data_IF_221344895487
#
_entry.id   IF_221344895487
#
_cell.length_a   1.000
_cell.length_b   1.000
_cell.length_c   1.000
_cell.angle_alpha   90.00
_cell.angle_beta   90.00
_cell.angle_gamma   90.00
#
_symmetry.space_group_name_H-M   'P 1'
#
loop_
_entity.id
_entity.type
_entity.pdbx_description
1 polymer ?
#
# COMPACT_ATOMS: atom_id res chain seq x y z
N UNK A 1 -20.23 5.06 9.11
CA UNK A 1 -19.85 3.79 9.11
C UNK A 1 -19.15 2.89 8.09
N UNK A 2 -19.74 3.37 7.02
CA UNK A 2 -19.07 3.27 5.87
C UNK A 2 -18.08 3.36 6.00
N UNK A 3 -17.73 4.67 5.59
CA UNK A 3 -16.16 5.16 5.17
C UNK A 3 -14.95 4.33 6.22
N UNK A 4 -15.25 3.73 7.42
CA UNK A 4 -14.27 3.61 8.10
C UNK A 4 -13.67 2.10 7.28
N UNK A 5 -14.75 1.11 7.10
CA UNK A 5 -14.35 -0.03 6.35
C UNK A 5 -13.76 0.27 4.83
N UNK A 6 -13.89 1.14 3.96
CA UNK A 6 -13.93 1.06 3.10
C UNK A 6 -12.72 1.79 2.51
N UNK A 7 -11.98 2.93 3.48
CA UNK A 7 -11.08 3.37 3.42
C UNK A 7 -9.46 2.92 3.07
N UNK A 8 -8.59 2.56 2.06
CA UNK A 8 -7.54 2.41 1.47
C UNK A 8 -6.43 2.35 3.32
N UNK A 9 -6.42 3.47 3.21
CA UNK A 9 -5.58 4.46 4.44
C UNK A 9 -5.57 3.75 5.88
N UNK A 10 -6.77 3.23 6.16
CA UNK A 10 -7.20 3.31 7.78
C UNK A 10 -7.21 1.12 7.48
N UNK A 11 -7.17 1.17 6.66
CA UNK A 11 -7.34 -0.71 6.17
C UNK A 11 -5.44 -0.64 6.20
N UNK A 12 -4.51 0.24 5.54
CA UNK A 12 -3.04 -0.03 6.00
C UNK A 12 -2.74 0.29 7.45
N UNK A 13 -3.36 1.47 8.10
CA UNK A 13 -2.97 1.22 9.36
C UNK A 13 -3.24 0.30 9.89
N UNK A 14 -4.25 -0.65 10.13
CA UNK A 14 -4.84 -1.87 10.74
C UNK A 14 -3.61 -2.63 10.56
N UNK A 15 -3.39 -2.95 9.14
CA UNK A 15 -2.51 -4.16 8.67
C UNK A 15 -0.92 -3.34 9.68
N UNK A 16 -0.61 -2.55 9.62
CA UNK A 16 0.97 -1.82 10.61
C UNK A 16 0.55 -2.42 11.69
N UNK A 17 -0.27 -1.96 12.67
CA UNK A 17 -0.62 -2.76 13.62
C UNK A 17 -0.60 -3.86 13.48
N UNK A 18 -1.09 -4.48 12.83
CA UNK A 18 -0.88 -6.45 12.86
C UNK A 18 0.19 -7.10 12.43
N UNK A 19 1.11 -6.11 11.81
CA UNK A 19 2.86 -6.31 11.65
C UNK A 19 3.59 -6.15 12.69
N UNK A 20 3.12 -5.05 13.59
CA UNK A 20 4.45 -5.18 14.96
C UNK A 20 3.42 -5.77 15.80
N UNK A 21 2.42 -6.43 15.63
CA UNK A 21 1.79 -7.58 16.96
C UNK A 21 2.75 -8.69 16.39
N UNK A 22 3.09 -9.55 15.13
CA UNK A 22 3.89 -10.62 14.62
C UNK A 22 5.17 -9.91 15.10
N UNK A 23 5.95 -8.73 15.01
CA UNK A 23 7.29 -8.31 15.20
C UNK A 23 7.21 -8.80 16.56
N UNK A 24 6.21 -8.14 18.24
CA UNK A 24 6.01 -8.58 19.10
C UNK A 24 6.67 -10.17 19.40
N UNK A 25 5.86 -10.71 18.61
CA UNK A 25 5.61 -12.63 18.79
C UNK A 25 7.21 -12.68 18.48
N UNK A 26 7.59 -12.45 17.28
CA UNK A 26 9.07 -12.90 16.99
C UNK A 26 9.77 -12.59 17.80
N UNK A 27 9.83 -11.33 18.23
CA UNK A 27 10.52 -11.25 19.97
C UNK A 27 10.69 -11.80 21.21
N UNK A 28 9.52 -12.30 21.09
CA UNK A 28 9.10 -13.41 22.28
C UNK A 28 10.02 -14.65 21.90
N UNK A 29 9.81 -15.00 20.47
CA UNK A 29 10.26 -16.51 19.94
C UNK A 29 12.07 -16.63 20.49
N UNK A 30 12.55 -15.21 20.21
CA UNK A 30 13.77 -15.06 20.67
C UNK A 30 14.71 -15.39 21.77
N UNK A 31 13.19 -16.07 22.81
CA UNK A 31 13.99 -16.77 24.27
C UNK A 31 14.11 -18.08 24.20
N UNK A 32 13.45 -18.64 23.21
CA UNK A 32 13.55 -20.03 22.96
C UNK A 32 14.69 -20.48 22.14
N UNK A 33 15.45 -21.68 22.09
CA UNK A 33 16.31 -22.18 21.40
C UNK A 33 15.47 -22.50 19.98
N UNK A 34 16.72 -22.12 18.90
CA UNK A 34 16.64 -22.17 17.64
C UNK A 34 17.25 -23.45 16.80
N UNK A 35 16.78 -24.33 16.45
CA UNK A 35 17.16 -25.80 15.85
C UNK A 35 17.10 -25.58 14.23
N UNK A 36 18.29 -25.76 13.95
CA UNK A 36 18.86 -25.75 12.35
C UNK A 36 19.11 -27.23 11.76
N UNK A 37 18.35 -27.51 11.09
CA UNK A 37 18.59 -28.85 10.04
C UNK A 37 19.71 -28.40 9.19
N UNK A 38 20.88 -28.78 9.03
CA UNK A 38 22.02 -28.84 8.30
C UNK A 38 22.25 -30.36 6.86
N UNK A 39 22.05 -30.22 5.65
CA UNK A 39 22.65 -31.43 4.78
C UNK A 39 23.79 -30.00 4.12
N UNK A 40 25.21 -31.21 3.72
CA UNK A 40 25.82 -30.55 3.03
C UNK A 40 26.15 -31.80 2.29
N UNK A 41 26.62 -32.02 0.45
CA UNK A 41 27.20 -32.66 -0.11
C UNK A 41 27.88 -32.03 -0.20
N UNK A 42 29.02 -32.24 -0.80
CA UNK A 42 30.45 -31.72 -1.61
C UNK A 42 31.22 -33.11 -2.04
N UNK A 43 31.51 -32.80 -3.63
CA UNK A 43 32.32 -33.30 -3.82
C UNK A 43 33.76 -32.52 -4.40
N UNK A 44 34.94 -33.34 -3.83
CA UNK A 44 36.21 -32.59 -3.84
C UNK A 44 36.80 -33.90 -3.98
N UNK A 45 38.01 -33.27 -4.95
CA UNK A 45 39.05 -34.21 -5.09
C UNK A 45 40.63 -33.41 -4.83
N UNK A 46 41.63 -34.28 -3.88
CA UNK A 46 43.06 -33.39 -4.33
C UNK A 46 43.78 -34.47 -5.38
N UNK A 47 44.11 -34.04 -6.74
CA UNK A 47 44.65 -34.77 -7.34
C UNK A 47 46.53 -34.38 -7.58
N UNK A 48 47.17 -35.46 -7.37
CA UNK A 48 48.50 -34.64 -7.40
C UNK A 48 49.37 -34.92 -8.34
N UNK A 49 50.39 -33.59 -8.80
CA UNK A 49 50.98 -33.64 -9.98
C UNK A 49 51.82 -34.71 -10.69
N UNK A 50 52.44 -35.27 -9.29
CA UNK A 50 52.76 -36.92 -10.18
C UNK A 50 51.67 -38.13 -9.89
N UNK A 51 51.15 -38.84 -10.82
CA UNK A 51 50.05 -39.74 -11.12
C UNK A 51 50.36 -41.23 -11.28
N UNK A 52 52.02 -41.45 -10.96
CA UNK A 52 52.77 -42.68 -11.54
C UNK A 52 52.00 -43.62 -10.37
N UNK A 53 51.99 -44.83 -10.47
CA UNK A 53 51.37 -46.01 -9.21
C UNK A 53 52.08 -46.95 -9.98
N UNK A 54 53.50 -47.67 -9.22
CA UNK A 54 54.24 -48.53 -9.27
C UNK A 54 53.24 -49.80 -8.78
N UNK A 55 53.28 -50.98 -10.13
CA UNK A 55 52.43 -52.48 -9.35
C UNK A 55 54.01 -53.00 -9.50
N UNK A 56 53.69 -53.77 -7.89
CA UNK A 56 54.96 -54.73 -7.97
C UNK A 56 54.56 -55.77 -7.78
N UNK A 57 53.24 -56.86 -8.03
CA UNK A 57 52.45 -57.95 -8.18
C UNK A 57 52.20 -58.03 -9.36
N UNK A 58 53.00 -58.72 -10.12
CA UNK A 58 52.45 -59.81 -10.85
C UNK A 58 51.04 -60.10 -11.11
N UNK A 59 50.19 -59.85 -12.08
CA UNK A 59 49.34 -60.55 -11.59
C UNK A 59 48.59 -62.17 -12.39
N UNK A 60 49.49 -62.11 -12.84
CA UNK A 60 49.11 -63.86 -13.33
C UNK A 60 50.60 -64.66 -12.77
N UNK A 61 51.61 -64.03 -12.02
CA UNK A 61 52.42 -65.01 -11.08
C UNK A 61 52.50 -64.22 -9.67
N UNK A 62 52.02 -64.20 -9.06
CA UNK A 62 51.48 -62.86 -7.51
C UNK A 62 52.79 -63.62 -7.00
N UNK A 63 54.02 -64.36 -7.32
CA UNK A 63 55.33 -64.85 -6.43
C UNK A 63 56.38 -64.32 -7.06
N UNK A 64 56.14 -63.50 -8.10
CA UNK A 64 57.14 -62.96 -9.07
C UNK A 64 57.96 -61.75 -8.03
N UNK A 65 58.96 -61.51 -7.43
CA UNK A 65 59.56 -60.25 -6.93
C UNK A 65 60.36 -59.45 -7.33
N UNK A 66 60.11 -59.79 -8.98
CA UNK A 66 60.76 -58.57 -10.29
C UNK A 66 59.67 -58.02 -11.02
N UNK A 67 58.42 -58.10 -10.68
CA UNK A 67 57.47 -57.04 -11.52
C UNK A 67 57.82 -56.10 -11.22
N UNK A 68 57.60 -54.96 -12.33
CA UNK A 68 57.45 -53.58 -11.57
C UNK A 68 56.39 -53.26 -13.11
N UNK A 69 55.31 -52.82 -12.88
CA UNK A 69 54.52 -52.16 -14.17
C UNK A 69 54.35 -50.86 -13.11
N UNK A 70 54.74 -49.45 -14.21
CA UNK A 70 54.67 -47.85 -13.72
C UNK A 70 52.77 -48.17 -14.41
N UNK A 71 51.50 -47.10 -13.74
CA UNK A 71 50.32 -47.09 -13.96
C UNK A 71 50.32 -45.81 -13.79
N UNK A 72 50.08 -44.91 -15.44
CA UNK A 72 49.62 -43.74 -15.02
C UNK A 72 48.07 -43.19 -14.84
N UNK A 73 47.42 -43.06 -13.30
CA UNK A 73 46.08 -42.51 -13.40
C UNK A 73 45.74 -41.08 -13.76
N UNK A 74 44.66 -41.14 -14.75
CA UNK A 74 43.36 -40.19 -15.19
C UNK A 74 43.49 -39.07 -14.05
N UNK A 75 42.96 -37.90 -14.62
CA UNK A 75 42.78 -37.02 -13.66
C UNK A 75 41.18 -36.82 -12.95
N UNK A 76 40.42 -38.06 -13.76
CA UNK A 76 38.91 -37.98 -12.92
C UNK A 76 39.33 -39.34 -12.85
N UNK A 77 40.12 -39.96 -12.19
CA UNK A 77 40.34 -41.57 -11.05
C UNK A 77 39.63 -41.24 -9.94
N UNK A 78 38.99 -41.89 -9.96
CA UNK A 78 38.10 -42.03 -8.62
C UNK A 78 38.32 -42.15 -7.38
N UNK A 79 40.13 -42.56 -6.88
CA UNK A 79 40.62 -42.52 -5.75
C UNK A 79 41.59 -40.71 -5.52
N UNK A 80 41.23 -40.16 -6.35
CA UNK A 80 41.42 -38.73 -5.84
C UNK A 80 40.60 -38.00 -5.87
N UNK A 81 39.34 -38.05 -5.79
CA UNK A 81 37.82 -37.89 -5.71
C UNK A 81 36.98 -38.57 -4.90
N UNK A 82 36.41 -37.49 -3.61
CA UNK A 82 35.54 -38.15 -2.66
C UNK A 82 34.48 -37.31 -2.44
N UNK A 83 33.20 -38.09 -2.84
CA UNK A 83 32.16 -38.11 -2.44
C UNK A 83 31.70 -37.84 -1.05
N UNK A 84 31.77 -36.25 -0.25
CA UNK A 84 31.11 -36.17 1.50
C UNK A 84 29.99 -35.91 1.38
N UNK A 85 29.00 -36.64 2.25
CA UNK A 85 27.85 -36.12 2.76
C UNK A 85 28.12 -36.00 4.26
N UNK A 86 26.88 -34.98 5.13
CA UNK A 86 26.97 -34.65 6.21
C UNK A 86 25.65 -34.28 6.74
N UNK A 87 25.07 -34.69 7.76
CA UNK A 87 23.60 -34.12 8.14
C UNK A 87 23.92 -33.89 9.61
N UNK A 88 23.27 -32.63 10.28
CA UNK A 88 23.62 -32.39 11.18
C UNK A 88 22.29 -31.42 11.72
N UNK A 89 22.21 -31.43 13.31
CA UNK A 89 21.22 -30.76 13.76
C UNK A 89 21.67 -30.21 15.08
N UNK A 90 21.73 -28.47 14.92
CA UNK A 90 22.49 -27.31 15.75
C UNK A 90 21.44 -26.99 16.34
N UNK A 91 21.04 -27.12 17.80
CA UNK A 91 20.23 -26.37 18.74
C UNK A 91 21.41 -25.44 19.20
N UNK A 92 20.84 -23.88 19.16
CA UNK A 92 21.40 -22.62 19.82
C UNK A 92 20.70 -22.10 20.80
N UNK A 93 20.71 -21.95 21.92
CA UNK A 93 20.12 -20.90 22.80
C UNK A 93 21.07 -20.39 23.83
N UNK A 94 20.79 -19.38 23.69
CA UNK A 94 21.58 -17.68 24.50
C UNK A 94 20.67 -17.76 25.96
N UNK A 95 21.27 -18.65 27.32
CA UNK A 95 20.76 -18.27 28.22
C UNK A 95 20.43 -16.99 28.70
N UNK A 96 21.18 -16.12 28.50
CA UNK A 96 21.63 -14.63 29.06
C UNK A 96 22.51 -14.08 27.93
N UNK A 97 21.84 -12.97 27.77
CA UNK A 97 22.01 -11.87 26.32
C UNK A 97 22.26 -10.48 26.70
N UNK A 98 22.24 -10.45 28.19
CA UNK A 98 22.57 -8.85 29.02
C UNK A 98 21.24 -8.05 28.95
N UNK A 99 20.19 -8.62 28.92
CA UNK A 99 18.62 -8.16 28.57
C UNK A 99 18.93 -7.28 27.57
N UNK A 100 19.13 -7.16 26.74
CA UNK A 100 19.36 -6.50 25.26
C UNK A 100 17.84 -7.61 25.03
N UNK A 101 17.20 -8.77 24.99
CA UNK A 101 16.43 -9.36 24.86
C UNK A 101 15.20 -9.16 25.19
N UNK A 102 14.96 -8.69 26.43
CA UNK A 102 13.77 -8.24 27.14
C UNK A 102 13.71 -6.46 26.78
N UNK A 103 14.41 -6.11 26.22
CA UNK A 103 14.57 -4.79 25.92
C UNK A 103 13.99 -4.65 24.69
N UNK A 104 14.13 -5.31 23.92
CA UNK A 104 13.82 -5.36 22.35
C UNK A 104 12.28 -5.84 22.60
N UNK A 105 12.20 -6.67 23.29
CA UNK A 105 10.31 -7.04 23.62
C UNK A 105 9.64 -6.05 23.98
N UNK A 106 10.03 -5.28 25.06
CA UNK A 106 9.49 -3.75 25.67
C UNK A 106 9.28 -3.01 24.48
N UNK A 107 10.50 -3.07 23.35
CA UNK A 107 10.51 -2.16 22.58
C UNK A 107 9.64 -2.02 21.19
N UNK A 108 9.44 -3.63 20.90
CA UNK A 108 8.30 -4.20 20.38
C UNK A 108 7.13 -3.73 20.55
N UNK A 109 6.64 -3.89 21.52
CA UNK A 109 5.32 -3.81 22.60
C UNK A 109 5.07 -2.31 22.42
N UNK A 110 6.19 -0.89 22.83
CA UNK A 110 5.72 0.15 22.55
C UNK A 110 5.49 0.21 21.17
N UNK A 111 6.17 -0.15 19.92
CA UNK A 111 6.17 0.24 19.02
C UNK A 111 4.61 -0.25 18.01
N UNK A 112 4.02 -1.45 18.90
CA UNK A 112 2.68 -1.93 18.49
C UNK A 112 1.49 -0.87 19.06
N UNK A 113 2.07 -0.10 20.21
CA UNK A 113 1.06 0.67 21.19
C UNK A 113 1.00 1.61 20.23
N UNK A 114 2.15 2.38 20.03
CA UNK A 114 2.41 3.64 18.96
C UNK A 114 1.58 3.23 18.04
N UNK A 115 1.58 2.43 16.85
CA UNK A 115 1.29 1.95 15.72
C UNK A 115 -0.59 1.85 16.03
N UNK A 116 -1.23 1.03 16.70
CA UNK A 116 -2.64 1.33 17.10
C UNK A 116 -3.16 2.70 17.78
N UNK A 117 -1.91 3.88 18.29
CA UNK A 117 -2.54 4.78 18.66
C UNK A 117 -2.67 6.06 16.90
N UNK A 118 -1.39 5.69 16.60
CA UNK A 118 -1.63 6.18 15.07
C UNK A 118 -2.67 5.70 14.14
N UNK A 119 -3.21 4.56 14.50
CA UNK A 119 -4.52 4.04 13.56
C UNK A 119 -5.65 5.03 13.88
N UNK A 120 -6.20 5.06 16.01
CA UNK A 120 -6.88 5.34 16.32
C UNK A 120 -6.88 7.25 16.10
N UNK A 121 -5.79 7.82 15.63
CA UNK A 121 -5.16 9.07 15.41
C UNK A 121 -6.17 9.25 13.81
N UNK A 122 -5.86 8.02 13.16
CA UNK A 122 -6.19 8.58 11.67
C UNK A 122 -8.01 7.99 11.49
N UNK A 123 -8.24 7.40 12.51
CA UNK A 123 -9.85 6.95 12.25
C UNK A 123 -10.44 8.20 13.01
N UNK A 124 -9.83 8.93 13.61
CA UNK A 124 -10.66 10.50 13.94
C UNK A 124 -10.29 11.63 13.46
N UNK A 125 -9.00 11.28 12.48
CA UNK A 125 -9.11 12.06 11.74
C UNK A 125 -10.19 12.27 10.16
N UNK A 126 -10.30 10.90 9.50
CA UNK A 126 -11.40 10.28 9.07
C UNK A 126 -12.53 10.86 9.28
N UNK A 127 -12.95 10.88 10.41
CA UNK A 127 -14.28 10.90 11.32
C UNK A 127 -14.64 12.55 11.22
N UNK A 128 -13.20 13.39 11.26
CA UNK A 128 -13.30 14.98 10.97
C UNK A 128 -13.45 15.18 9.55
N UNK A 129 -13.22 14.67 8.70
CA UNK A 129 -13.08 14.90 7.08
C UNK A 129 -14.03 14.39 6.93
N UNK A 130 -14.59 13.66 6.81
CA UNK A 130 -16.47 13.17 6.57
C UNK A 130 -17.16 14.16 7.27
N UNK A 131 -17.30 14.60 8.21
CA UNK A 131 -18.06 15.24 8.68
C UNK A 131 -17.92 16.92 8.48
N UNK A 132 -16.60 16.98 7.94
CA UNK A 132 -16.23 18.67 7.33
C UNK A 132 -16.85 18.31 5.71
N UNK A 133 -16.83 17.26 5.06
CA UNK A 133 -17.26 17.17 3.55
C UNK A 133 -18.88 17.01 3.63
N UNK A 134 -19.26 16.72 4.47
CA UNK A 134 -20.96 16.40 4.61
C UNK A 134 -21.32 17.89 4.90
N UNK A 135 -20.64 18.72 5.93
CA UNK A 135 -21.35 20.26 6.25
C UNK A 135 -21.05 20.97 4.66
N UNK A 136 -19.99 21.10 4.51
CA UNK A 136 -19.86 21.73 3.42
C UNK A 136 -20.65 21.26 1.59
N UNK A 137 -21.19 20.05 1.99
CA UNK A 137 -22.20 19.69 0.97
C UNK A 137 -23.82 20.65 1.69
N UNK A 138 -23.94 20.36 2.40
CA UNK A 138 -25.23 20.62 3.05
C UNK A 138 -25.21 22.41 2.81
N UNK A 139 -23.98 23.16 3.15
CA UNK A 139 -23.86 24.54 2.52
C UNK A 139 -23.93 24.74 1.07
N UNK A 140 -23.47 23.93 0.60
CA UNK A 140 -23.46 24.19 -1.05
C UNK A 140 -24.73 24.06 -1.69
N UNK A 141 -25.87 23.44 -1.06
CA UNK A 141 -27.09 22.84 -1.20
C UNK A 141 -27.56 24.22 -0.44
N UNK A 142 -27.44 24.84 0.15
CA UNK A 142 -28.51 25.62 0.93
C UNK A 142 -28.03 27.33 -0.06
N UNK A 143 -26.88 27.55 -0.47
CA UNK A 143 -26.40 27.80 -1.52
C UNK A 143 -26.56 28.06 -2.80
N UNK A 144 -27.43 27.06 -3.19
CA UNK A 144 -28.23 26.84 -4.31
C UNK A 144 -29.19 27.27 -4.63
N UNK A 145 -30.41 27.15 -3.59
CA UNK A 145 -31.42 27.65 -2.79
C UNK A 145 -31.69 29.06 -2.43
N UNK A 146 -30.73 29.81 -1.86
CA UNK A 146 -29.97 31.32 -2.31
C UNK A 146 -30.31 31.54 -3.58
N UNK A 147 -29.20 31.05 -4.14
CA UNK A 147 -28.79 32.21 -5.22
C UNK A 147 -29.86 31.53 -6.56
N UNK A 148 -30.86 30.51 -6.07
CA UNK A 148 -32.25 30.60 -7.24
C UNK A 148 -33.16 31.67 -6.85
N UNK A 149 -33.17 31.90 -5.49
CA UNK A 149 -34.21 32.93 -5.23
C UNK A 149 -33.60 34.37 -5.85
N UNK A 150 -32.16 34.75 -5.63
CA UNK A 150 -31.65 35.70 -6.11
C UNK A 150 -32.42 35.50 -7.73
N UNK A 151 -31.76 35.00 -8.24
CA UNK A 151 -32.41 34.66 -9.84
C UNK A 151 -33.68 35.30 -10.40
N UNK A 152 -34.65 34.73 -8.90
CA UNK A 152 -35.88 34.67 -9.50
C UNK A 152 -36.17 36.10 -8.78
N UNK A 153 -35.41 36.78 -8.42
CA UNK A 153 -35.77 38.61 -8.20
C UNK A 153 -35.05 39.46 -8.75
N UNK A 154 -34.15 38.48 -9.75
CA UNK A 154 -33.40 39.46 -11.01
C UNK A 154 -34.29 39.35 -12.13
N UNK A 155 -35.14 38.37 -12.18
CA UNK A 155 -36.06 37.64 -13.05
C UNK A 155 -37.39 39.19 -12.93
N UNK A 156 -38.01 38.80 -11.85
CA UNK A 156 -38.80 39.97 -11.81
C UNK A 156 -38.60 41.63 -11.85
N UNK A 157 -37.31 41.74 -11.25
CA UNK A 157 -36.78 43.21 -11.54
C UNK A 157 -36.57 42.86 -13.46
N UNK A 158 -36.20 42.48 -13.88
CA UNK A 158 -35.87 42.88 -15.46
C UNK A 158 -37.58 42.61 -15.90
N UNK A 159 -38.52 42.30 -15.63
CA UNK A 159 -40.02 42.09 -16.18
C UNK A 159 -40.38 43.14 -15.97
N UNK A 160 -40.33 44.06 -14.32
CA UNK A 160 -40.44 45.02 -14.45
C UNK A 160 -40.10 46.49 -15.35
N UNK A 161 -38.76 46.46 -15.03
CA UNK A 161 -37.88 47.29 -15.80
C UNK A 161 -38.66 47.58 -17.43
N UNK A 162 -38.85 46.77 -18.32
CA UNK A 162 -39.05 46.17 -19.48
C UNK A 162 -40.40 46.63 -19.72
N UNK A 163 -41.53 46.10 -18.74
CA UNK A 163 -42.86 46.61 -18.85
C UNK A 163 -42.69 48.50 -18.69
N UNK A 164 -41.80 49.49 -17.92
CA UNK A 164 -41.94 50.36 -17.75
C UNK A 164 -40.93 51.00 -19.10
N UNK A 165 -40.20 50.44 -19.66
CA UNK A 165 -39.24 50.96 -20.98
C UNK A 165 -40.27 50.83 -22.04
N UNK A 166 -41.45 49.72 -22.12
CA UNK A 166 -42.66 49.61 -22.79
C UNK A 166 -43.91 50.72 -22.85
N UNK A 167 -43.77 51.31 -21.36
CA UNK A 167 -44.54 52.49 -21.10
C UNK A 167 -44.00 53.84 -21.57
N UNK A 168 -42.61 53.79 -22.02
CA UNK A 168 -42.10 55.26 -22.34
C UNK A 168 -41.68 55.81 -20.79
N UNK A 169 -41.72 55.44 -19.50
CA UNK A 169 -41.23 55.71 -18.38
C UNK A 169 -40.30 55.05 -17.59
N UNK A 170 -39.18 54.50 -18.29
CA UNK A 170 -38.12 53.91 -18.03
C UNK A 170 -37.04 54.10 -19.16
N UNK A 171 -35.58 54.18 -19.08
CA UNK A 171 -34.39 54.40 -19.98
C UNK A 171 -34.51 53.07 -20.46
N UNK A 172 -33.88 52.83 -21.71
CA UNK A 172 -33.01 51.42 -22.57
C UNK A 172 -31.93 51.15 -21.85
N UNK A 173 -31.01 52.28 -21.32
CA UNK A 173 -29.83 51.80 -19.99
C UNK A 173 -30.38 50.86 -18.74
N UNK A 174 -31.55 51.33 -18.12
CA UNK A 174 -31.82 50.63 -16.79
C UNK A 174 -32.46 49.16 -17.41
N UNK A 175 -32.90 48.97 -18.72
CA UNK A 175 -33.06 47.93 -18.77
C UNK A 175 -32.36 46.75 -19.17
N UNK A 176 -31.17 47.38 -19.47
CA UNK A 176 -29.51 47.03 -20.12
C UNK A 176 -29.13 46.31 -18.43
N UNK A 177 -29.07 47.60 -17.51
CA UNK A 177 -28.73 47.14 -16.04
C UNK A 177 -29.05 45.80 -15.79
N UNK A 178 -30.79 45.82 -15.53
CA UNK A 178 -31.60 45.14 -14.96
C UNK A 178 -31.26 43.92 -15.50
N UNK A 179 -30.80 43.45 -16.98
CA UNK A 179 -30.35 42.46 -17.93
C UNK A 179 -29.25 41.87 -17.43
N UNK A 180 -28.15 42.70 -17.35
CA UNK A 180 -26.97 42.11 -16.95
C UNK A 180 -26.74 42.12 -15.53
N UNK A 181 -27.89 41.96 -13.87
CA UNK A 181 -28.00 41.31 -13.65
C UNK A 181 -28.54 40.57 -12.80
N UNK A 182 -29.51 40.18 -13.78
CA UNK A 182 -30.47 39.08 -13.95
C UNK A 182 -29.29 37.81 -14.86
N UNK A 183 -28.00 37.91 -15.00
CA UNK A 183 -26.96 37.43 -16.08
C UNK A 183 -26.04 37.08 -15.18
N UNK A 184 -25.27 38.01 -14.45
CA UNK A 184 -25.05 37.79 -13.22
C UNK A 184 -25.75 36.96 -11.96
N UNK A 185 -26.87 37.04 -11.76
CA UNK A 185 -27.17 36.51 -10.69
C UNK A 185 -27.41 34.75 -11.25
N UNK A 186 -27.57 34.59 -12.76
CA UNK A 186 -27.81 32.97 -13.53
C UNK A 186 -26.61 32.54 -12.57
N UNK A 187 -25.47 33.74 -13.51
CA UNK A 187 -23.89 32.64 -12.99
C UNK A 187 -23.81 32.50 -11.74
N UNK A 188 -24.28 33.09 -11.08
CA UNK A 188 -24.29 32.99 -9.67
C UNK A 188 -24.61 32.12 -9.38
N UNK A 189 -25.20 31.61 -9.54
CA UNK A 189 -26.66 30.00 -9.61
C UNK A 189 -25.27 28.77 -9.94
N UNK A 190 -25.29 29.11 -11.33
CA UNK A 190 -24.61 28.11 -11.86
C UNK A 190 -23.21 27.71 -10.97
N UNK A 191 -22.52 28.94 -10.72
CA UNK A 191 -21.48 28.24 -9.90
C UNK A 191 -22.11 27.74 -8.48
N UNK A 192 -23.13 28.22 -8.11
CA UNK A 192 -23.31 27.44 -6.77
C UNK A 192 -23.92 26.02 -6.81
N UNK A 193 -24.21 25.67 -7.95
CA UNK A 193 -24.23 24.39 -8.61
C UNK A 193 -23.27 23.61 -8.87
N UNK A 194 -22.02 24.27 -9.22
CA UNK A 194 -21.11 23.35 -9.65
C UNK A 194 -20.44 23.14 -8.21
N UNK A 195 -20.11 24.22 -7.19
CA UNK A 195 -19.84 23.84 -6.08
C UNK A 195 -20.49 22.89 -5.12
N UNK A 196 -21.42 22.97 -5.28
CA UNK A 196 -22.14 21.47 -4.79
C UNK A 196 -21.83 19.92 -4.88
N UNK A 197 -21.41 19.89 -6.82
CA UNK A 197 -21.28 18.23 -7.79
C UNK A 197 -19.72 18.76 -7.06
N UNK A 198 -18.74 19.56 -6.55
CA UNK A 198 -17.43 19.64 -6.30
C UNK A 198 -17.80 18.77 -4.95
N UNK A 199 -18.69 19.54 -3.96
CA UNK A 199 -18.59 19.26 -2.39
C UNK A 199 -19.27 17.74 -2.34
N UNK A 200 -19.95 17.15 -3.50
CA UNK A 200 -20.75 15.61 -3.68
C UNK A 200 -19.34 14.95 -3.99
N UNK A 201 -18.15 14.79 -4.70
CA UNK A 201 -17.12 14.20 -4.97
C UNK A 201 -16.51 14.13 -3.97
N UNK A 202 -15.90 15.41 -2.76
CA UNK A 202 -15.36 15.46 -2.18
C UNK A 202 -15.72 14.40 -0.98
N UNK A 203 -17.57 14.59 -0.86
CA UNK A 203 -17.81 13.68 0.01
C UNK A 203 -17.39 12.04 -0.29
N UNK A 204 -18.08 11.78 -1.32
CA UNK A 204 -17.52 10.21 -2.04
C UNK A 204 -16.41 9.80 -1.81
N UNK A 205 -15.29 10.91 -1.85
CA UNK A 205 -13.96 10.58 -1.87
C UNK A 205 -13.71 10.48 -0.52
N UNK A 206 -13.76 11.10 0.57
CA UNK A 206 -14.06 10.78 2.35
C UNK A 206 -14.69 9.34 2.33
N UNK A 207 -15.61 9.63 1.73
CA UNK A 207 -16.01 7.85 2.48
C UNK A 207 -15.47 6.85 1.96
N UNK A 208 -14.21 7.08 0.80
CA UNK A 208 -13.06 6.02 0.34
C UNK A 208 -14.20 5.32 -0.86
N UNK A 209 -15.15 6.03 -1.38
CA UNK A 209 -15.43 5.07 -2.61
C UNK A 209 -14.30 5.43 -3.49
N UNK A 210 -14.41 4.79 -4.63
CA UNK A 210 -13.62 5.36 -6.12
C UNK A 210 -13.99 6.08 -6.67
N UNK A 211 -13.32 7.09 -6.98
CA UNK A 211 -13.81 7.85 -8.45
C UNK A 211 -14.47 7.10 -9.16
N UNK A 212 -15.43 6.80 -9.84
CA UNK A 212 -16.34 6.15 -10.54
C UNK A 212 -16.56 7.10 -11.33
N UNK A 213 -16.01 7.27 -12.59
CA UNK A 213 -16.80 8.45 -13.51
C UNK A 213 -18.05 8.44 -13.55
N UNK A 214 -19.15 9.02 -13.09
CA UNK A 214 -20.36 8.92 -12.94
C UNK A 214 -20.60 9.23 -14.50
N UNK A 215 -20.25 9.22 -15.31
CA UNK A 215 -20.40 9.51 -16.53
C UNK A 215 -20.53 8.51 -17.95
N UNK A 216 -20.77 7.17 -17.26
CA UNK A 216 -21.29 5.67 -17.57
C UNK A 216 -22.56 5.57 -17.37
N UNK A 217 -23.53 5.86 -16.63
CA UNK A 217 -24.79 6.35 -16.02
C UNK A 217 -25.84 7.28 -17.01
N UNK A 218 -25.26 8.09 -17.87
CA UNK A 218 -25.47 8.95 -18.61
C UNK A 218 -26.10 8.74 -20.27
N UNK A 219 -25.00 7.46 -20.62
CA UNK A 219 -25.21 7.38 -21.77
C UNK A 219 -25.89 6.05 -22.12
N UNK A 220 -26.16 5.41 -21.36
CA UNK A 220 -27.05 3.86 -21.33
C UNK A 220 -28.70 4.11 -21.52
N UNK A 221 -29.20 5.87 -20.97
CA UNK A 221 -30.48 5.86 -21.30
C UNK A 221 -30.82 6.64 -22.55
N UNK A 222 -30.50 6.14 -23.37
CA UNK A 222 -30.52 6.89 -24.78
C UNK A 222 -29.51 5.65 -25.90
N UNK A 223 -30.12 4.43 -26.04
CA UNK A 223 -30.88 4.02 -27.51
C UNK A 223 -32.50 3.63 -27.70
#
# INVERSE_FOLDING_TARGET
>A
RQAIENRPDLKRARLNVELREIRKESSRAAFFPTVEAVANFSYSGRVPDDRSRVQTTDPQDPTNPFFFREQDRGFFNDSFWNPSFSVGLQLNWDLFSGFQRSSRAEQAEIQRRRAEIQRDQLRKAVTVEVRKALRDLEDARERIESQKANVRRAELNYDHVSERVEEGVASPLELREASDQLDQSRLNYLQAVHDYLVAQTDLETALGQPLTPTSESYLMTRR
#
